data_IF_057063411237
#
_entry.id   IF_057063411237
#
_cell.length_a   1.000
_cell.length_b   1.000
_cell.length_c   1.000
_cell.angle_alpha   90.00
_cell.angle_beta   90.00
_cell.angle_gamma   90.00
#
_symmetry.space_group_name_H-M   'P 1'
#
loop_
_entity.id
_entity.type
_entity.pdbx_description
1 polymer ?
#
# COMPACT_ATOMS: atom_id res chain seq x y z
N UNK A 1 10.57 -8.60 -2.92
CA UNK A 1 9.30 -9.42 -2.17
C UNK A 1 7.93 -8.38 -2.34
N UNK A 2 8.13 -7.14 -1.74
CA UNK A 2 6.44 -6.72 -2.17
C UNK A 2 6.00 -6.31 -3.27
N UNK A 3 7.28 -6.38 -4.53
CA UNK A 3 6.93 -5.96 -6.14
C UNK A 3 6.16 -7.16 -6.27
N UNK A 4 6.76 -8.45 -6.21
CA UNK A 4 6.11 -9.52 -6.55
C UNK A 4 4.52 -9.86 -6.29
N UNK A 5 4.60 -9.25 -5.08
CA UNK A 5 2.78 -9.46 -4.14
C UNK A 5 1.90 -8.49 -5.62
N UNK A 6 2.34 -7.53 -5.33
CA UNK A 6 1.87 -6.17 -6.05
C UNK A 6 1.41 -6.64 -7.58
N UNK A 7 2.51 -7.33 -8.15
CA UNK A 7 2.35 -8.12 -9.68
C UNK A 7 1.79 -8.72 -9.57
N UNK A 8 1.75 -10.02 -8.72
CA UNK A 8 0.72 -11.19 -8.62
C UNK A 8 -0.89 -10.91 -8.34
N UNK A 9 -0.91 -9.67 -7.49
CA UNK A 9 -2.31 -9.24 -7.70
C UNK A 9 -2.56 -8.21 -8.85
N UNK A 10 -1.82 -7.60 -9.49
CA UNK A 10 -2.51 -7.25 -10.85
C UNK A 10 -2.98 -8.13 -12.08
N UNK A 11 -1.72 -8.91 -12.05
CA UNK A 11 -2.36 -10.00 -12.72
C UNK A 11 -3.67 -10.56 -12.54
N UNK A 12 -3.44 -10.94 -11.42
CA UNK A 12 -4.89 -11.63 -11.06
C UNK A 12 -6.13 -10.87 -11.39
N UNK A 13 -6.03 -9.40 -10.80
CA UNK A 13 -7.10 -8.35 -11.21
C UNK A 13 -7.64 -8.39 -13.00
N UNK A 14 -6.29 -8.10 -13.74
CA UNK A 14 -6.49 -8.20 -15.28
C UNK A 14 -7.57 -9.58 -15.94
N UNK A 15 -7.27 -10.48 -14.75
CA UNK A 15 -7.77 -11.54 -15.36
C UNK A 15 -9.38 -11.82 -15.05
N UNK A 16 -9.78 -11.28 -13.77
CA UNK A 16 -10.72 -11.28 -13.39
C UNK A 16 -11.96 -9.96 -14.31
N UNK A 17 -11.24 -8.84 -14.74
CA UNK A 17 -12.11 -7.80 -15.27
C UNK A 17 -12.06 -8.18 -16.64
N UNK A 18 -11.49 -9.28 -16.92
CA UNK A 18 -11.62 -9.51 -18.53
C UNK A 18 -12.84 -9.60 -19.09
N UNK A 19 -13.24 -8.63 -20.45
CA UNK A 19 -14.78 -8.87 -20.88
C UNK A 19 -15.42 -8.21 -19.70
N UNK A 20 -15.47 -7.53 -18.82
CA UNK A 20 -16.38 -6.50 -18.32
C UNK A 20 -16.13 -4.98 -18.12
N UNK A 21 -17.01 -4.29 -17.92
CA UNK A 21 -17.03 -3.17 -18.31
C UNK A 21 -15.61 -2.41 -17.26
N UNK A 22 -15.40 -3.16 -16.57
CA UNK A 22 -13.68 -2.71 -15.03
C UNK A 22 -12.41 -2.74 -15.94
N UNK A 23 -12.26 -3.47 -17.55
CA UNK A 23 -11.25 -3.75 -17.80
C UNK A 23 -10.98 -2.40 -18.47
N UNK A 24 -11.63 -1.79 -19.01
CA UNK A 24 -11.44 0.18 -19.22
C UNK A 24 -10.45 0.67 -18.44
N UNK A 25 -10.68 0.45 -16.78
CA UNK A 25 -9.88 1.24 -15.81
C UNK A 25 -8.69 0.34 -15.82
N UNK A 26 -7.62 1.68 -15.35
CA UNK A 26 -6.09 1.05 -15.23
C UNK A 26 -6.06 0.79 -13.38
N UNK A 27 -5.16 -0.33 -13.59
CA UNK A 27 -5.31 -1.52 -12.48
C UNK A 27 -4.20 -0.66 -11.76
N UNK A 28 -4.31 -0.62 -10.12
CA UNK A 28 -2.85 -0.58 -9.11
C UNK A 28 -2.98 -1.72 -8.45
N UNK A 29 -1.89 -1.85 -7.67
CA UNK A 29 -2.06 -2.75 -6.83
C UNK A 29 -1.47 -1.96 -5.14
N UNK A 30 -2.21 -2.51 -4.14
CA UNK A 30 -1.66 -1.73 -2.79
C UNK A 30 -1.31 -3.13 -1.79
N UNK A 31 0.29 -3.42 -1.15
CA UNK A 31 0.39 -3.88 -0.53
C UNK A 31 1.81 -3.57 0.54
N UNK A 32 1.51 -4.21 1.84
CA UNK A 32 2.12 -3.61 2.65
C UNK A 32 3.42 -4.83 3.32
N UNK A 33 5.01 -4.47 3.52
CA UNK A 33 5.65 -5.10 3.18
C UNK A 33 5.58 -5.80 5.22
N UNK A 34 4.96 -6.76 5.06
CA UNK A 34 4.64 -7.24 6.75
C UNK A 34 6.05 -7.54 7.51
N UNK A 35 7.21 -8.16 7.05
CA UNK A 35 7.91 -8.82 7.42
C UNK A 35 9.23 -7.32 6.92
N UNK A 36 9.60 -6.47 7.42
CA UNK A 36 10.12 -5.57 6.71
C UNK A 36 11.13 -4.98 8.28
N UNK A 37 11.30 -5.58 9.57
CA UNK A 37 12.27 -5.12 10.73
C UNK A 37 11.05 -4.11 11.48
N UNK A 38 11.19 -3.24 11.93
CA UNK A 38 10.84 -1.86 12.44
C UNK A 38 10.56 -2.72 13.93
N UNK A 39 9.52 -2.29 14.99
CA UNK A 39 8.85 -3.13 15.90
C UNK A 39 9.13 -4.14 15.84
N UNK A 40 8.97 -4.99 15.58
CA UNK A 40 9.46 -6.21 15.39
C UNK A 40 11.23 -6.86 15.58
N UNK A 41 11.64 -5.98 15.25
CA UNK A 41 13.26 -6.35 15.58
C UNK A 41 14.32 -6.10 13.75
N UNK A 42 15.37 -5.94 13.87
CA UNK A 42 15.76 -5.97 13.11
C UNK A 42 16.18 -7.50 11.90
N UNK A 43 15.70 -8.59 12.97
CA UNK A 43 16.13 -9.83 12.54
C UNK A 43 14.12 -10.32 11.71
N UNK A 44 12.99 -9.49 11.86
CA UNK A 44 12.13 -9.75 11.27
C UNK A 44 11.68 -9.90 9.78
N UNK A 45 12.46 -9.98 9.28
CA UNK A 45 12.18 -10.04 7.78
C UNK A 45 12.17 -11.41 6.77
N UNK A 46 11.74 -11.78 5.61
CA UNK A 46 11.41 -12.41 4.93
C UNK A 46 12.84 -13.02 4.21
N UNK A 47 13.14 -13.74 4.34
CA UNK A 47 14.64 -14.25 3.73
C UNK A 47 14.68 -15.75 2.68
N UNK A 48 13.91 -15.59 1.62
CA UNK A 48 13.87 -16.71 1.26
C UNK A 48 15.26 -16.69 0.08
N UNK A 49 15.96 -18.42 0.34
CA UNK A 49 17.47 -18.77 -0.48
C UNK A 49 17.15 -18.76 -1.78
N UNK A 50 17.92 -18.67 -2.99
CA UNK A 50 18.10 -18.40 -3.86
C UNK A 50 17.84 -20.44 -4.38
N UNK A 51 16.64 -20.69 -4.90
CA UNK A 51 16.40 -21.93 -5.29
C UNK A 51 14.75 -22.50 -5.61
N UNK A 52 14.16 -23.39 -5.80
CA UNK A 52 12.62 -24.12 -6.25
C UNK A 52 11.95 -23.05 -5.04
N UNK A 53 10.89 -22.38 -5.24
CA UNK A 53 10.23 -21.75 -4.71
C UNK A 53 8.97 -22.44 -4.26
N UNK A 54 8.24 -22.89 -2.72
CA UNK A 54 7.10 -23.53 -2.74
C UNK A 54 5.99 -22.86 -1.82
N UNK A 55 4.69 -23.14 -1.63
CA UNK A 55 3.63 -22.44 -0.86
C UNK A 55 4.29 -21.68 0.39
N UNK A 56 4.74 -22.85 1.23
CA UNK A 56 5.15 -22.10 2.62
C UNK A 56 5.98 -20.79 2.23
N UNK A 57 6.78 -20.74 1.11
CA UNK A 57 8.03 -19.79 1.18
C UNK A 57 6.63 -17.73 0.35
N UNK A 58 5.69 -18.48 0.03
CA UNK A 58 4.40 -17.52 -0.09
C UNK A 58 3.77 -17.40 1.25
N UNK A 59 3.81 -18.34 2.18
CA UNK A 59 3.15 -18.10 3.40
C UNK A 59 4.25 -17.25 4.17
N UNK A 60 5.40 -17.41 3.93
CA UNK A 60 6.47 -16.39 4.96
C UNK A 60 6.37 -15.15 4.11
N UNK A 61 5.98 -14.85 3.26
CA UNK A 61 6.19 -13.41 2.39
C UNK A 61 4.72 -13.03 2.73
N UNK A 62 3.75 -13.52 2.75
CA UNK A 62 2.73 -13.27 2.97
C UNK A 62 1.66 -14.17 4.27
N UNK A 63 2.42 -13.57 5.63
CA UNK A 63 1.90 -14.16 6.49
C UNK A 63 0.27 -14.43 7.03
N UNK A 64 -0.07 -13.44 6.18
CA UNK A 64 -2.06 -13.13 6.70
C UNK A 64 -2.90 -13.80 5.81
N UNK A 65 -3.69 -15.01 6.01
CA UNK A 65 -4.75 -15.60 5.22
C UNK A 65 -5.70 -14.45 4.66
N UNK A 66 -5.37 -13.36 3.98
CA UNK A 66 -6.54 -12.52 3.41
C UNK A 66 -6.94 -12.72 2.54
N UNK A 67 -7.86 -12.23 1.71
CA UNK A 67 -8.17 -12.70 0.66
C UNK A 67 -8.21 -11.42 -0.50
N UNK A 68 -8.25 -11.79 -1.87
CA UNK A 68 -7.93 -10.50 -2.53
C UNK A 68 -9.22 -9.49 -2.68
N UNK A 69 -9.02 -8.53 -2.55
CA UNK A 69 -9.92 -6.98 -3.04
C UNK A 69 -9.84 -6.45 -4.05
N UNK A 70 -10.71 -5.72 -4.53
CA UNK A 70 -10.27 -4.98 -5.86
C UNK A 70 -11.36 -3.79 -5.24
N UNK A 71 -11.02 -2.12 -5.07
CA UNK A 71 -11.65 -1.26 -4.59
C UNK A 71 -11.41 -0.25 -6.31
N UNK A 72 -12.99 0.53 -6.30
CA UNK A 72 -12.31 1.38 -7.24
C UNK A 72 -12.80 2.99 -6.77
N UNK A 73 -11.44 3.43 -6.93
CA UNK A 73 -11.18 4.60 -6.23
C UNK A 73 -10.47 5.56 -7.01
N UNK A 74 -10.97 7.06 -6.96
CA UNK A 74 -10.32 8.14 -7.70
C UNK A 74 -8.85 8.39 -7.00
N UNK A 75 -7.97 9.03 -8.28
CA UNK A 75 -6.74 9.48 -7.71
C UNK A 75 -6.80 10.33 -6.60
N UNK A 76 -7.52 11.03 -6.19
CA UNK A 76 -7.33 11.87 -5.07
C UNK A 76 -7.58 10.95 -3.54
N UNK A 77 -7.78 9.46 -3.51
CA UNK A 77 -8.05 8.72 -2.65
C UNK A 77 -6.47 7.68 -2.53
N UNK A 78 -6.46 7.58 -3.76
CA UNK A 78 -5.19 6.49 -3.91
C UNK A 78 -3.72 7.95 -3.51
N UNK A 79 -4.16 9.08 -3.27
CA UNK A 79 -3.25 10.49 -2.33
C UNK A 79 -2.89 10.09 -1.53
N UNK A 80 -4.34 10.14 -1.08
CA UNK A 80 -5.04 10.56 0.83
C UNK A 80 -4.06 8.81 1.53
N UNK A 81 -4.45 7.88 0.67
CA UNK A 81 -4.05 6.44 0.47
C UNK A 81 -2.09 6.60 1.25
N UNK A 82 -1.48 7.07 0.34
CA UNK A 82 -0.27 6.72 0.26
C UNK A 82 0.10 8.11 1.41
N UNK A 83 -0.44 9.60 1.88
CA UNK A 83 -0.57 10.24 2.82
C UNK A 83 -0.14 9.40 4.29
N UNK A 84 -1.43 8.44 4.38
CA UNK A 84 -1.65 7.66 5.35
C UNK A 84 -0.73 7.05 5.86
N UNK A 85 -0.18 6.33 4.27
CA UNK A 85 1.20 5.29 4.43
C UNK A 85 2.57 6.25 4.86
N UNK A 86 2.67 6.92 4.29
CA UNK A 86 3.66 8.14 4.76
C UNK A 86 4.06 7.97 6.34
N UNK A 87 2.95 8.22 7.37
CA UNK A 87 3.16 7.96 8.98
C UNK A 87 4.47 7.26 9.28
N UNK A 88 4.89 5.88 8.27
CA UNK A 88 5.66 4.91 8.99
C UNK A 88 7.40 5.72 9.19
N UNK A 89 7.56 7.15 8.62
CA UNK A 89 8.25 7.70 8.71
C UNK A 89 8.32 8.75 9.45
N UNK A 90 9.05 9.29 10.61
CA UNK A 90 8.88 10.34 11.34
C UNK A 90 9.86 11.79 10.35
N UNK A 91 9.45 13.09 11.13
CA UNK A 91 9.68 14.33 10.48
C UNK A 91 10.86 14.15 10.65
N UNK A 92 11.72 14.99 9.32
CA UNK A 92 13.57 14.67 9.29
C UNK A 92 13.89 16.14 9.86
N UNK A 93 14.76 16.79 10.57
CA UNK A 93 14.85 18.19 10.41
C UNK A 93 15.87 18.48 9.57
N UNK A 94 15.84 19.13 8.26
CA UNK A 94 17.08 19.09 7.39
C UNK A 94 18.19 20.09 8.20
N UNK A 95 17.82 20.88 8.90
CA UNK A 95 19.18 21.95 9.67
C UNK A 95 19.42 21.17 11.15
N UNK A 96 19.65 19.98 10.98
CA UNK A 96 20.20 19.04 12.28
C UNK A 96 21.31 18.56 11.49
N UNK A 97 22.57 18.32 12.10
CA UNK A 97 23.47 17.74 11.23
C UNK A 97 23.63 16.48 12.87
N UNK A 98 23.06 16.47 13.74
CA UNK A 98 22.39 14.88 14.34
C UNK A 98 21.83 13.83 13.25
N UNK A 99 22.46 12.62 13.35
CA UNK A 99 21.57 11.64 12.96
C UNK A 99 20.21 11.21 13.87
N UNK A 100 19.41 11.38 12.60
CA UNK A 100 17.94 11.07 13.18
C UNK A 100 17.26 9.93 12.85
N UNK A 101 16.33 9.32 13.45
CA UNK A 101 15.82 8.35 13.36
C UNK A 101 14.41 8.28 12.30
N UNK A 102 14.69 8.00 10.99
CA UNK A 102 13.94 8.02 9.97
C UNK A 102 12.29 6.91 9.68
N UNK A 103 12.55 6.11 10.88
CA UNK A 103 11.39 5.18 10.83
C UNK A 103 10.38 5.13 12.36
N UNK A 104 9.15 5.21 11.98
CA UNK A 104 8.35 6.12 13.10
C UNK A 104 8.43 4.54 13.81
N UNK A 105 8.39 4.14 14.56
CA UNK A 105 8.72 2.72 15.40
C UNK A 105 6.70 2.23 15.84
N UNK A 106 6.16 3.31 16.58
CA UNK A 106 5.15 3.53 16.70
C UNK A 106 3.76 3.18 15.58
N UNK A 107 4.17 3.34 14.09
CA UNK A 107 3.43 3.37 13.04
C UNK A 107 3.39 1.57 12.86
N UNK A 108 2.08 1.45 13.08
CA UNK A 108 2.32 -0.04 12.59
C UNK A 108 3.10 -0.77 10.90
N UNK A 109 4.33 -1.20 10.94
CA UNK A 109 4.24 -1.88 9.47
C UNK A 109 3.94 -2.21 8.38
N UNK A 110 2.65 -2.91 8.81
CA UNK A 110 1.30 -3.31 8.05
C UNK A 110 -0.26 -2.40 7.63
N UNK A 111 0.52 -1.23 8.19
CA UNK A 111 -0.23 -0.23 7.63
C UNK A 111 0.97 0.66 6.36
N UNK A 112 2.33 0.30 6.01
CA UNK A 112 2.85 0.95 5.11
C UNK A 112 2.61 0.24 3.68
N UNK A 113 1.54 0.63 3.28
CA UNK A 113 1.41 0.42 1.64
C UNK A 113 1.82 0.81 0.79
N UNK A 114 2.37 0.30 -0.18
CA UNK A 114 3.19 0.72 -1.07
C UNK A 114 2.38 0.18 -2.21
N UNK A 115 1.94 1.60 -3.66
CA UNK A 115 1.45 1.40 -4.40
C UNK A 115 2.27 1.41 -5.49
N UNK A 116 1.91 -0.08 -6.41
CA UNK A 116 2.14 -0.18 -7.59
C UNK A 116 1.44 -0.05 -8.68
N UNK A 117 2.07 0.74 -10.10
CA UNK A 117 1.25 1.57 -11.14
C UNK A 117 1.29 3.00 -10.69
N UNK A 118 1.85 3.63 -9.91
CA UNK A 118 1.95 4.64 -9.69
C UNK A 118 3.21 4.96 -9.01
N UNK A 119 4.35 5.83 -9.56
CA UNK A 119 5.18 6.87 -9.19
C UNK A 119 5.17 8.20 -8.35
N UNK A 120 5.64 8.32 -7.32
CA UNK A 120 5.56 9.55 -5.82
C UNK A 120 6.52 9.58 -4.91
N UNK A 121 6.96 10.77 -4.60
CA UNK A 121 8.15 11.05 -3.34
C UNK A 121 7.19 11.38 -2.53
N UNK A 122 8.32 10.98 -1.21
CA UNK A 122 7.58 10.91 -0.09
C UNK A 122 8.08 11.94 0.41
N UNK A 123 8.27 13.10 1.08
CA UNK A 123 8.87 14.42 1.88
C UNK A 123 8.86 14.21 3.15
N UNK A 124 10.07 13.60 3.88
CA UNK A 124 10.25 13.23 4.82
C UNK A 124 10.37 14.55 6.18
N UNK A 125 10.84 15.88 5.32
CA UNK A 125 10.88 16.77 6.54
C UNK A 125 9.58 17.63 6.67
N UNK A 126 8.15 16.70 5.87
CA UNK A 126 6.95 17.71 6.30
C UNK A 126 6.58 16.32 7.41
N UNK A 127 5.34 17.88 8.14
CA UNK A 127 4.76 17.01 9.55
C UNK A 127 3.53 15.86 8.42
N UNK A 128 3.29 14.61 9.22
CA UNK A 128 2.71 13.70 8.38
C UNK A 128 1.24 13.94 8.69
N UNK A 129 0.08 13.88 7.81
CA UNK A 129 -1.11 14.26 7.61
C UNK A 129 -1.97 13.91 8.59
N UNK A 130 -1.33 12.31 8.36
CA UNK A 130 -2.22 11.44 9.74
C UNK A 130 -1.58 11.16 10.82
N UNK A 131 -2.36 11.23 12.18
CA UNK A 131 -1.74 9.99 12.87
C UNK A 131 -1.79 8.35 12.32
N UNK A 132 -1.13 7.75 13.00
CA UNK A 132 -1.36 5.92 13.16
C UNK A 132 -2.96 5.61 13.44
N UNK A 133 -3.91 5.89 13.83
CA UNK A 133 -5.20 6.09 13.74
C UNK A 133 -5.65 6.57 12.66
N UNK A 134 -5.09 7.08 12.06
CA UNK A 134 -6.25 7.45 10.60
C UNK A 134 -6.73 8.69 10.84
N UNK A 135 -6.22 9.68 11.83
CA UNK A 135 -7.06 10.61 12.35
C UNK A 135 -6.23 12.06 11.38
N UNK A 136 -6.69 12.83 10.83
CA UNK A 136 -6.13 14.06 10.04
C UNK A 136 -5.96 14.92 10.69
N UNK A 137 -4.42 15.03 11.06
CA UNK A 137 -3.94 15.70 12.09
C UNK A 137 -3.07 16.88 12.09
N UNK A 138 -2.39 17.22 10.62
CA UNK A 138 -2.12 18.34 9.66
C UNK A 138 -2.78 18.61 8.55
N UNK A 139 -4.45 19.71 8.37
CA UNK A 139 -4.85 19.69 7.11
C UNK A 139 -3.85 20.33 5.91
N UNK A 140 -3.15 21.08 5.85
CA UNK A 140 -1.97 22.11 5.36
C UNK A 140 -0.61 20.83 4.80
N UNK A 141 -0.59 19.60 5.40
CA UNK A 141 0.58 19.28 5.25
C UNK A 141 0.42 18.09 4.24
N UNK A 142 1.45 17.99 3.43
CA UNK A 142 1.50 16.84 2.44
C UNK A 142 2.86 16.35 1.80
N UNK A 143 2.64 14.69 2.40
CA UNK A 143 4.09 14.24 1.98
C UNK A 143 4.57 13.72 0.68
N UNK A 144 3.56 13.60 0.28
CA UNK A 144 3.44 13.01 -1.10
C UNK A 144 3.63 13.90 -2.52
N UNK A 145 4.40 13.91 -2.95
CA UNK A 145 4.18 15.14 -4.20
C UNK A 145 4.70 14.48 -5.46
N UNK A 146 4.67 14.48 -6.60
CA UNK A 146 5.30 13.94 -8.17
C UNK A 146 4.55 12.72 -8.57
N UNK A 147 3.40 12.54 -7.13
CA UNK A 147 2.47 11.24 -7.94
C UNK A 147 1.99 11.04 -9.32
N UNK A 148 2.22 10.11 -10.18
CA UNK A 148 2.27 10.08 -11.68
C UNK A 148 1.70 8.77 -11.90
N UNK A 149 0.85 8.67 -12.58
CA UNK A 149 0.59 7.55 -13.48
C UNK A 149 1.52 7.44 -14.92
N UNK A 150 1.34 6.42 -15.19
CA UNK A 150 2.12 6.68 -16.65
C UNK A 150 3.01 7.66 -16.85
N UNK A 151 3.74 8.01 -16.14
CA UNK A 151 4.77 9.57 -16.44
C UNK A 151 4.31 10.68 -16.46
N UNK A 152 2.98 10.86 -16.07
CA UNK A 152 2.02 12.03 -15.74
C UNK A 152 1.44 12.14 -14.61
N UNK A 153 1.20 13.64 -14.20
CA UNK A 153 0.73 14.26 -13.09
C UNK A 153 -0.61 13.19 -12.75
N UNK A 154 -0.48 12.77 -11.68
CA UNK A 154 -2.16 11.54 -11.70
C UNK A 154 -3.14 12.87 -11.36
N UNK A 155 -4.86 12.70 -12.39
CA UNK A 155 -5.37 13.00 -12.36
C UNK A 155 -6.36 12.77 -11.14
N UNK A 156 -6.49 13.28 -10.07
CA UNK A 156 -7.22 13.45 -8.73
C UNK A 156 -8.83 12.55 -8.78
N UNK A 157 -8.91 12.98 -10.41
CA UNK A 157 -10.65 12.20 -10.62
C UNK A 157 -10.96 11.82 -11.05
N UNK A 158 -9.77 11.05 -11.33
CA UNK A 158 -9.43 9.42 -12.89
C UNK A 158 -10.05 8.18 -11.57
N UNK A 159 -10.69 7.60 -12.33
CA UNK A 159 -10.95 6.23 -11.80
C UNK A 159 -10.09 5.27 -11.68
N UNK A 160 -9.45 4.33 -10.94
CA UNK A 160 -8.68 3.46 -10.40
C UNK A 160 -9.31 2.20 -9.84
N UNK A 161 -9.05 1.20 -10.61
CA UNK A 161 -9.14 -0.12 -10.13
C UNK A 161 -7.71 -0.27 -9.12
N UNK A 162 -7.91 -0.78 -7.08
CA UNK A 162 -7.07 -0.64 -6.88
C UNK A 162 -7.12 -2.54 -6.72
N UNK A 163 -6.31 -3.24 -6.21
CA UNK A 163 -6.05 -4.18 -5.62
C UNK A 163 -5.28 -4.45 -4.39
N UNK A 164 -6.35 -5.05 -3.59
CA UNK A 164 -5.71 -4.82 -2.12
C UNK A 164 -6.45 -6.30 -1.36
N UNK A 165 -5.93 -6.30 -0.18
CA UNK A 165 -6.84 -7.31 0.78
C UNK A 165 -8.19 -6.99 1.42
N UNK A 166 -8.95 -8.27 1.92
CA UNK A 166 -10.34 -7.80 2.82
C UNK A 166 -10.06 -7.03 4.30
N UNK A 167 -8.75 -7.11 4.67
CA UNK A 167 -8.77 -6.54 5.56
C UNK A 167 -8.54 -4.98 5.92
N UNK A 168 -8.01 -3.99 4.76
CA UNK A 168 -7.65 -3.06 4.14
C UNK A 168 -8.78 -2.62 3.54
N UNK A 169 -9.59 -3.19 2.43
CA UNK A 169 -11.01 -2.99 1.76
C UNK A 169 -12.13 -2.88 3.04
N UNK A 170 -11.92 -3.68 4.06
CA UNK A 170 -13.12 -3.45 5.40
C UNK A 170 -12.49 -2.15 5.93
N UNK A 171 -11.76 -1.41 5.87
CA UNK A 171 -11.29 -0.05 7.06
C UNK A 171 -9.97 -0.35 7.97
N UNK A 172 -9.54 -1.47 7.79
CA UNK A 172 -8.38 -1.97 8.24
C UNK A 172 -7.50 -0.97 8.26
N UNK A 173 -6.71 -0.49 9.04
CA UNK A 173 -5.74 0.73 9.59
C UNK A 173 -6.59 1.96 9.77
N UNK A 174 -7.94 2.33 9.33
CA UNK A 174 -8.26 3.40 9.23
C UNK A 174 -7.90 4.68 8.10
N UNK A 175 -7.33 3.84 6.68
CA UNK A 175 -7.22 4.53 5.73
C UNK A 175 -8.23 5.51 5.52
N UNK A 176 -7.97 6.67 5.13
CA UNK A 176 -8.93 7.57 4.49
C UNK A 176 -9.61 7.37 3.92
N UNK A 177 -11.42 7.11 3.88
CA UNK A 177 -12.08 6.77 2.60
C UNK A 177 -11.80 5.45 2.17
N UNK A 178 -11.54 4.95 3.00
CA UNK A 178 -11.27 3.30 2.50
C UNK A 178 -12.31 2.74 3.46
N UNK A 179 -13.09 2.06 2.65
CA UNK A 179 -14.11 0.99 3.68
C UNK A 179 -14.60 0.27 1.92
N UNK A 180 -15.81 -0.86 2.97
CA UNK A 180 -16.32 -2.12 2.17
C UNK A 180 -17.01 -1.53 0.83
N UNK A 181 -17.62 -0.16 0.99
CA UNK A 181 -18.79 0.14 0.19
C UNK A 181 -18.24 0.68 -1.40
N UNK A 182 -16.99 0.63 -1.75
CA UNK A 182 -15.63 0.92 -2.53
C UNK A 182 -15.47 -0.49 -3.19
N UNK A 183 -15.71 -1.53 -2.83
CA UNK A 183 -15.43 -2.84 -3.10
C UNK A 183 -16.06 -3.42 -4.46
N UNK A 184 -15.69 -3.64 -5.78
CA UNK A 184 -16.37 -3.92 -6.68
C UNK A 184 -16.39 -5.34 -7.11
N UNK A 185 -14.64 -5.95 -6.62
CA UNK A 185 -14.64 -7.64 -6.54
C UNK A 185 -13.87 -7.90 -5.09
N UNK A 186 -14.95 -8.78 -4.85
CA UNK A 186 -14.16 -9.58 -3.35
C UNK A 186 -14.06 -10.68 -4.08
N UNK A 187 -12.72 -11.05 -3.85
CA UNK A 187 -12.45 -13.05 -4.11
C UNK A 187 -12.40 -13.90 -2.93
N UNK A 188 -12.78 -14.93 -3.19
CA UNK A 188 -12.49 -15.95 -2.53
C UNK A 188 -11.21 -16.34 -2.13
N UNK A 189 -10.45 -16.19 -3.08
CA UNK A 189 -9.31 -16.68 -3.10
C UNK A 189 -8.33 -15.32 -2.62
N UNK A 190 -7.27 -16.55 -1.77
CA UNK A 190 -6.00 -15.79 -0.28
C UNK A 190 -4.86 -15.24 -1.36
N UNK A 191 -4.59 -13.93 -1.23
CA UNK A 191 -3.48 -12.75 -1.61
C UNK A 191 -2.20 -13.88 -1.49
N UNK A 192 -1.99 -14.64 -0.49
CA UNK A 192 -0.97 -15.97 -1.20
C UNK A 192 -1.12 -17.03 -2.04
N UNK A 193 -2.32 -17.49 -2.17
CA UNK A 193 -2.63 -18.68 -3.16
C UNK A 193 -2.63 -17.67 -4.22
N UNK A 194 -2.67 -16.53 -4.81
CA UNK A 194 -2.55 -15.39 -5.81
C UNK A 194 -0.92 -15.56 -6.45
N UNK A 195 0.01 -15.24 -5.40
CA UNK A 195 0.97 -15.20 -5.47
C UNK A 195 1.78 -16.40 -6.19
#
# INVERSE_FOLDING_TARGET
SIQLVNTAQKWYVEQKVKGTELEKLPILSAAAPFKAGGRMGVDYFTNIPVGTLAIKNMADLYVYPNTLYVLKLKGSDVKEWLEMSAGQFNTIDPNKDEEQMLVNEVFPTYNFDVIDGVSYEIDVTKAPRYDKDGKLINVGSERISNLKYNGKIIDMNAEFLVATNNYRASGGGNFPGINASKAVIASPDENRQVI
#
